data_IF_305954373201
#
_entry.id   IF_305954373201
#
_cell.length_a   1.000
_cell.length_b   1.000
_cell.length_c   1.000
_cell.angle_alpha   90.00
_cell.angle_beta   90.00
_cell.angle_gamma   90.00
#
_symmetry.space_group_name_H-M   'P 1'
#
loop_
_entity.id
_entity.type
_entity.pdbx_description
1 polymer ?
#
# COMPACT_ATOMS: atom_id res chain seq x y z
N UNK A 1 8.96 14.47 -5.10
CA UNK A 1 7.74 15.14 -3.65
C UNK A 1 6.73 15.37 -4.65
N UNK A 2 5.45 14.89 -3.76
CA UNK A 2 4.14 15.44 -4.69
C UNK A 2 4.27 17.03 -5.04
N UNK A 3 3.90 17.46 -6.15
CA UNK A 3 3.58 18.80 -5.63
C UNK A 3 2.94 19.33 -5.12
N UNK A 4 2.46 20.37 -4.85
CA UNK A 4 1.38 21.38 -4.05
C UNK A 4 -0.16 21.25 -5.13
N UNK A 5 -0.13 20.41 -5.67
CA UNK A 5 -1.15 19.97 -5.72
C UNK A 5 -2.83 19.95 -4.76
N UNK A 6 -3.27 21.54 -4.50
CA UNK A 6 -4.41 21.19 -4.21
C UNK A 6 -5.71 20.39 -4.43
N UNK A 7 -5.81 19.08 -3.82
CA UNK A 7 -6.68 18.11 -4.37
C UNK A 7 -8.29 18.80 -3.63
N UNK A 8 -9.09 18.75 -4.83
CA UNK A 8 -10.06 18.60 -4.91
C UNK A 8 -11.04 18.37 -3.54
N UNK A 9 -12.09 18.73 -2.91
CA UNK A 9 -12.71 18.21 -1.79
C UNK A 9 -13.25 16.86 -2.15
N UNK A 10 -13.71 16.77 -3.39
CA UNK A 10 -14.73 15.79 -3.85
C UNK A 10 -13.73 14.73 -4.19
N UNK A 11 -12.40 14.55 -4.48
CA UNK A 11 -11.45 13.72 -4.38
C UNK A 11 -11.27 13.02 -3.14
N UNK A 12 -11.07 13.95 -2.25
CA UNK A 12 -10.56 13.38 -1.17
C UNK A 12 -11.83 12.99 -0.30
N UNK A 13 -12.64 13.11 -0.67
CA UNK A 13 -13.99 12.52 0.20
C UNK A 13 -13.71 11.42 -0.51
N UNK A 14 -13.73 11.26 -2.00
CA UNK A 14 -13.94 9.50 -2.41
C UNK A 14 -13.04 9.05 -2.05
N UNK A 15 -11.77 9.51 -1.27
CA UNK A 15 -10.11 8.94 -1.24
C UNK A 15 -10.40 8.24 0.05
N UNK A 16 -11.20 9.13 0.87
CA UNK A 16 -11.43 8.62 2.30
C UNK A 16 -12.32 7.46 2.73
N UNK A 17 -13.79 7.69 1.55
CA UNK A 17 -14.67 6.65 1.53
C UNK A 17 -13.72 5.00 0.96
N UNK A 18 -12.98 5.70 0.10
CA UNK A 18 -11.78 3.90 -0.56
C UNK A 18 -11.44 3.40 0.71
N UNK A 19 -10.55 4.49 0.83
CA UNK A 19 -9.84 3.88 2.49
C UNK A 19 -10.45 3.52 3.95
N UNK A 20 -11.85 3.73 3.77
CA UNK A 20 -12.75 3.46 4.83
C UNK A 20 -13.27 1.84 4.37
N UNK A 21 -13.70 1.79 3.23
CA UNK A 21 -14.02 0.30 2.83
C UNK A 21 -13.04 -0.52 2.68
N UNK A 22 -11.49 -0.24 2.15
CA UNK A 22 -10.73 -1.23 2.12
C UNK A 22 -9.93 -1.17 3.76
N UNK A 23 -10.85 -0.76 4.30
CA UNK A 23 -10.89 -0.82 6.13
C UNK A 23 -9.16 -0.37 6.38
N UNK A 24 -8.76 0.16 5.15
CA UNK A 24 -7.10 0.87 6.04
C UNK A 24 -6.65 0.85 6.87
N UNK A 25 -7.27 1.56 8.03
CA UNK A 25 -6.88 2.16 9.39
C UNK A 25 -7.09 1.03 10.01
N UNK A 26 -7.87 -0.52 9.60
CA UNK A 26 -7.95 -1.56 10.75
C UNK A 26 -6.52 -2.20 10.48
N UNK A 27 -5.89 -2.15 9.23
CA UNK A 27 -4.59 -2.91 9.30
C UNK A 27 -3.38 -2.25 9.10
N UNK A 28 -3.87 -0.79 8.92
CA UNK A 28 -2.42 0.19 8.89
C UNK A 28 -2.40 0.96 10.36
N UNK A 29 -2.62 0.73 11.58
CA UNK A 29 -3.46 0.84 12.27
C UNK A 29 -2.60 0.32 13.79
N UNK A 30 -1.54 0.49 14.46
CA UNK A 30 -1.36 -0.84 15.26
C UNK A 30 -2.02 0.01 16.72
N UNK A 31 -2.71 -1.33 17.73
CA UNK A 31 -3.27 -1.21 18.90
C UNK A 31 -3.01 0.17 19.77
N UNK A 32 -1.89 0.92 19.65
CA UNK A 32 -1.08 1.79 20.52
C UNK A 32 -0.48 2.76 19.45
N UNK A 33 -1.30 2.62 18.26
CA UNK A 33 0.04 3.57 17.23
C UNK A 33 -0.81 4.71 16.82
N UNK A 34 -0.20 6.05 15.71
CA UNK A 34 -1.11 6.50 15.47
C UNK A 34 -1.95 6.15 13.96
N UNK A 35 -2.98 6.32 13.73
CA UNK A 35 -3.49 6.10 12.96
C UNK A 35 -2.84 6.00 11.48
N UNK A 36 -2.77 4.99 10.25
CA UNK A 36 -2.30 4.94 9.19
C UNK A 36 -1.02 4.87 9.08
N UNK A 37 -0.35 4.86 10.67
CA UNK A 37 1.18 4.58 10.54
C UNK A 37 1.84 3.42 10.55
N UNK A 38 0.78 2.49 10.18
CA UNK A 38 1.50 0.98 10.00
C UNK A 38 1.92 0.19 11.45
N UNK A 39 2.98 -0.69 11.54
CA UNK A 39 3.38 -1.54 12.61
C UNK A 39 1.90 -2.55 13.25
N UNK A 40 1.21 -2.38 12.52
CA UNK A 40 0.09 -3.43 12.85
C UNK A 40 0.21 -5.03 12.24
N UNK A 41 0.57 -6.10 13.41
CA UNK A 41 1.10 -7.56 13.17
C UNK A 41 0.46 -7.98 12.24
N UNK A 42 0.46 -8.26 11.32
CA UNK A 42 -0.31 -9.88 10.71
C UNK A 42 0.53 -10.96 10.75
N UNK A 43 -0.57 -11.52 11.69
CA UNK A 43 -0.06 -12.97 12.01
C UNK A 43 -0.31 -13.88 10.20
N UNK A 44 0.58 -14.84 10.08
CA UNK A 44 0.31 -15.85 8.74
C UNK A 44 0.84 -17.16 9.43
N UNK A 45 0.53 -18.30 8.65
CA UNK A 45 0.81 -19.34 9.26
C UNK A 45 2.28 -19.48 9.11
N UNK A 46 2.89 -18.50 8.36
CA UNK A 46 4.74 -18.62 7.94
C UNK A 46 5.16 -17.66 9.03
N UNK A 47 4.67 -16.71 9.56
CA UNK A 47 5.55 -15.65 10.74
C UNK A 47 4.42 -14.77 10.99
N UNK A 48 5.49 -13.57 11.67
CA UNK A 48 4.34 -11.93 11.20
C UNK A 48 4.70 -11.38 10.65
N UNK A 49 4.44 -10.67 9.90
CA UNK A 49 4.99 -9.51 9.25
C UNK A 49 4.14 -8.22 9.77
N UNK A 50 4.52 -7.16 9.92
CA UNK A 50 4.12 -5.92 10.26
C UNK A 50 3.87 -5.31 9.14
N UNK A 51 2.62 -4.24 9.32
CA UNK A 51 2.43 -3.41 8.47
C UNK A 51 2.70 -2.29 7.71
N UNK A 52 3.25 -1.37 6.60
CA UNK A 52 4.01 -0.29 6.72
C UNK A 52 3.62 1.09 6.99
N UNK A 53 4.06 2.16 7.23
CA UNK A 53 3.15 3.38 7.39
C UNK A 53 2.85 4.03 5.81
N UNK A 54 1.14 4.40 5.50
CA UNK A 54 0.83 5.25 4.37
C UNK A 54 0.81 6.53 4.69
N UNK A 55 1.00 7.05 5.65
CA UNK A 55 0.97 8.74 5.90
C UNK A 55 2.16 9.10 4.87
N UNK A 56 2.33 10.50 4.58
CA UNK A 56 2.92 11.39 3.63
C UNK A 56 4.10 11.63 4.11
N UNK A 57 4.87 11.09 5.53
CA UNK A 57 5.48 10.84 5.75
C UNK A 57 6.97 10.47 5.23
N UNK A 58 8.18 11.70 4.44
CA UNK A 58 9.11 11.31 3.27
C UNK A 58 9.62 9.86 3.93
N UNK A 59 10.19 9.88 4.86
CA UNK A 59 11.37 9.23 5.65
C UNK A 59 10.87 7.54 5.80
N UNK A 60 9.92 7.75 6.06
CA UNK A 60 9.20 6.46 6.73
C UNK A 60 7.84 5.83 6.14
N UNK A 61 7.41 6.54 5.46
CA UNK A 61 5.49 6.51 4.77
C UNK A 61 5.72 7.05 3.39
N UNK A 62 5.35 7.21 2.91
CA UNK A 62 4.63 7.52 1.16
C UNK A 62 4.43 9.20 0.62
N UNK A 63 5.87 9.50 1.66
CA UNK A 63 5.83 10.98 1.42
C UNK A 63 6.63 11.83 0.35
N UNK A 64 7.29 10.47 -0.11
CA UNK A 64 8.14 10.60 -1.48
C UNK A 64 7.59 9.48 -2.79
N UNK A 65 6.55 9.37 -2.52
CA UNK A 65 5.60 8.28 -3.59
C UNK A 65 4.85 9.01 -4.72
N UNK A 66 5.52 8.92 -5.54
CA UNK A 66 4.68 9.31 -6.51
C UNK A 66 3.06 8.24 -6.89
N UNK A 67 1.94 8.59 -7.51
CA UNK A 67 0.85 8.38 -7.55
C UNK A 67 0.95 6.90 -8.77
N UNK A 68 1.93 6.96 -9.46
CA UNK A 68 2.24 6.15 -10.46
C UNK A 68 3.08 4.56 -9.81
N UNK A 69 3.47 5.34 -8.56
CA UNK A 69 4.44 4.31 -7.85
C UNK A 69 3.24 3.59 -6.81
N UNK A 70 2.41 4.52 -6.24
CA UNK A 70 1.24 3.68 -5.71
C UNK A 70 0.58 2.75 -6.73
N UNK A 71 0.31 2.82 -7.80
CA UNK A 71 -0.60 2.41 -8.52
C UNK A 71 0.41 0.50 -8.51
N UNK A 72 1.26 1.02 -8.90
CA UNK A 72 2.80 -0.14 -9.40
C UNK A 72 2.92 -1.26 -7.87
N UNK A 73 2.48 -0.03 -6.77
CA UNK A 73 2.19 -0.95 -5.37
C UNK A 73 0.93 -1.29 -5.20
N UNK A 74 0.36 -1.32 -5.85
CA UNK A 74 -1.38 -1.88 -5.69
C UNK A 74 -1.54 -2.79 -6.78
N UNK A 75 -1.54 -2.73 -7.91
CA UNK A 75 -1.04 -3.77 -9.08
C UNK A 75 -0.17 -4.93 -9.19
N UNK A 76 1.14 -4.16 -8.85
CA UNK A 76 1.87 -5.24 -9.21
C UNK A 76 2.61 -5.59 -7.77
N UNK A 77 2.65 -5.09 -6.70
CA UNK A 77 3.31 -5.30 -5.35
C UNK A 77 4.66 -5.04 -5.80
N UNK A 78 4.91 -3.58 -6.12
CA UNK A 78 6.63 -3.33 -6.19
C UNK A 78 6.43 -1.54 -5.66
N UNK A 79 7.66 -2.04 -4.92
CA UNK A 79 7.69 -0.57 -3.82
C UNK A 79 8.83 0.20 -4.83
N UNK A 80 8.64 1.49 -3.90
CA UNK A 80 9.35 2.74 -4.87
C UNK A 80 10.38 2.58 -5.17
N UNK A 81 11.32 1.61 -4.23
CA UNK A 81 12.45 1.15 -4.41
C UNK A 81 12.77 -0.31 -5.39
N UNK A 82 12.20 -0.56 -5.67
CA UNK A 82 11.94 -2.05 -6.44
C UNK A 82 11.39 -3.08 -5.85
N UNK A 83 11.75 -3.36 -4.50
CA UNK A 83 11.31 -4.27 -3.29
C UNK A 83 9.86 -4.96 -3.65
N UNK A 84 9.83 -6.06 -3.87
CA UNK A 84 8.88 -6.98 -4.04
C UNK A 84 7.87 -7.05 -2.37
N UNK A 85 6.21 -6.32 -2.51
CA UNK A 85 5.83 -6.32 -1.51
C UNK A 85 5.13 -7.96 -1.24
N UNK A 86 4.96 -8.16 0.27
CA UNK A 86 4.15 -9.70 0.51
C UNK A 86 3.18 -9.55 0.33
N UNK A 87 2.64 -10.60 -0.23
CA UNK A 87 1.37 -10.59 -0.67
C UNK A 87 0.04 -9.81 0.26
N UNK A 88 0.04 -10.18 1.44
CA UNK A 88 -0.59 -8.96 2.26
C UNK A 88 -0.89 -7.89 2.33
N UNK A 89 -0.10 -7.32 1.16
CA UNK A 89 -0.37 -5.99 0.70
C UNK A 89 -1.69 -6.18 -0.59
N UNK A 90 -1.22 -7.12 -0.98
CA UNK A 90 -2.53 -7.77 -2.18
C UNK A 90 -3.93 -8.45 -1.91
N UNK A 91 -4.59 -7.56 -2.32
CA UNK A 91 -5.95 -8.41 -2.10
C UNK A 91 -6.27 -7.99 -3.40
N UNK A 92 -7.11 -8.88 -3.71
CA UNK A 92 -8.09 -8.51 -5.26
C UNK A 92 -8.87 -7.11 -5.34
N UNK A 93 -9.29 -6.83 -4.22
CA UNK A 93 -9.74 -5.05 -4.34
C UNK A 93 -9.26 -4.13 -4.75
N UNK A 94 -7.77 -4.49 -4.55
CA UNK A 94 -6.51 -3.32 -4.43
C UNK A 94 -6.13 -3.39 -6.12
N UNK A 95 -6.12 -4.77 -6.62
CA UNK A 95 -5.99 -4.99 -8.07
C UNK A 95 -6.76 -4.28 -8.59
N UNK A 96 -8.45 -4.62 -8.37
CA UNK A 96 -9.18 -4.51 -9.04
C UNK A 96 -9.81 -3.05 -9.38
N UNK A 97 -8.66 -2.20 -8.26
CA UNK A 97 -9.68 -0.85 -8.17
C UNK A 97 -9.63 0.08 -9.55
N UNK A 98 -10.06 0.55 -9.95
CA UNK A 98 -10.47 2.16 -11.08
C UNK A 98 -9.17 2.81 -10.94
N UNK A 99 -8.64 3.26 -11.95
CA UNK A 99 -7.20 4.36 -11.79
C UNK A 99 -7.58 5.65 -10.86
N UNK A 100 -9.21 6.52 -11.71
CA UNK A 100 -9.79 6.87 -10.68
C UNK A 100 -9.90 6.92 -8.98
N UNK A 101 -10.20 5.83 -8.98
CA UNK A 101 -10.79 5.57 -7.61
C UNK A 101 -8.83 5.46 -6.98
N UNK A 102 -7.90 4.92 -7.41
CA UNK A 102 -6.58 5.50 -6.93
C UNK A 102 -6.01 6.19 -6.82
N UNK A 103 -6.03 7.66 -7.55
CA UNK A 103 -5.54 8.67 -7.66
C UNK A 103 -6.64 9.43 -6.54
N UNK A 104 -8.25 8.92 -6.26
CA UNK A 104 -8.88 9.63 -5.07
C UNK A 104 -8.07 9.22 -3.07
N UNK A 105 -7.63 8.11 -3.69
CA UNK A 105 -6.67 7.56 -2.78
C UNK A 105 -5.76 7.99 -2.74
N UNK A 106 -4.72 8.21 -3.37
CA UNK A 106 -3.62 9.12 -3.74
C UNK A 106 -3.90 10.15 -2.57
N UNK A 107 -4.81 10.98 -3.43
CA UNK A 107 -5.21 12.35 -3.05
C UNK A 107 -5.28 12.28 -1.79
N UNK A 108 -6.36 11.74 -1.03
CA UNK A 108 -6.72 11.27 0.45
C UNK A 108 -5.24 10.97 1.48
N UNK A 109 -4.75 9.64 1.02
CA UNK A 109 -3.28 9.44 1.65
C UNK A 109 -2.44 10.62 1.97
N UNK A 110 -2.30 11.37 0.87
CA UNK A 110 -1.26 12.59 0.47
C UNK A 110 -1.99 13.68 1.52
N UNK A 111 -3.15 14.06 1.81
CA UNK A 111 -3.78 14.83 2.55
C UNK A 111 -3.50 14.71 4.35
N UNK A 112 -3.10 13.21 4.96
CA UNK A 112 -2.97 13.35 6.33
C UNK A 112 -1.98 13.30 6.72
N UNK A 113 -2.14 13.65 8.26
CA UNK A 113 -0.95 14.23 8.81
C UNK A 113 -0.35 12.90 8.47
N UNK A 114 1.36 13.88 8.11
CA UNK A 114 2.52 12.76 8.45
C UNK A 114 3.07 12.64 9.54
N UNK A 115 3.52 11.13 9.67
CA UNK A 115 3.75 10.53 10.54
C UNK A 115 4.66 10.23 10.54
N UNK A 116 6.13 10.23 11.18
CA UNK A 116 7.50 9.24 11.65
C UNK A 116 7.62 8.20 12.44
N UNK A 117 6.94 7.21 11.58
CA UNK A 117 7.53 5.75 12.38
C UNK A 117 7.77 4.56 11.68
N UNK A 118 9.29 4.01 11.68
CA UNK A 118 9.75 3.09 11.04
C UNK A 118 9.20 1.99 11.26
N UNK A 119 8.66 1.08 10.18
CA UNK A 119 8.09 -0.04 10.29
C UNK A 119 8.96 -1.08 11.46
N UNK A 120 8.19 -1.86 11.93
CA UNK A 120 9.07 -2.65 12.85
C UNK A 120 9.16 -3.98 11.47
N UNK A 121 10.76 -4.52 11.08
CA UNK A 121 10.87 -5.49 10.45
C UNK A 121 10.38 -6.74 10.59
N UNK A 122 10.06 -7.61 9.12
CA UNK A 122 9.33 -8.65 9.05
C UNK A 122 9.53 -9.91 9.95
N UNK A 123 9.41 -10.52 10.60
CA UNK A 123 10.04 -11.90 11.34
C UNK A 123 9.01 -13.13 10.63
N UNK A 124 9.92 -13.19 9.08
CA UNK A 124 9.59 -14.20 8.78
C UNK A 124 10.68 -15.22 8.70
N UNK A 125 10.56 -16.55 8.71
CA UNK A 125 11.66 -17.17 8.16
C UNK A 125 12.20 -17.82 7.56
N UNK A 126 13.46 -18.41 7.16
CA UNK A 126 13.86 -18.70 5.70
C UNK A 126 12.87 -19.70 5.42
N UNK A 127 12.96 -19.47 4.01
CA UNK A 127 12.92 -19.12 2.82
C UNK A 127 12.14 -17.77 2.70
N UNK A 128 10.96 -17.93 3.47
CA UNK A 128 9.84 -16.82 3.56
C UNK A 128 10.57 -15.14 3.87
N UNK A 129 11.86 -14.82 4.38
CA UNK A 129 12.58 -13.96 4.44
C UNK A 129 12.88 -12.92 3.45
N UNK A 130 13.43 -14.24 2.18
CA UNK A 130 14.22 -13.73 0.82
C UNK A 130 12.61 -13.02 -0.05
N UNK A 131 12.88 -11.66 0.12
CA UNK A 131 12.00 -10.93 -0.62
C UNK A 131 11.74 -11.28 -2.56
N UNK A 132 13.28 -11.87 -3.01
CA UNK A 132 13.49 -11.62 -4.43
C UNK A 132 12.63 -13.09 -4.50
N UNK A 133 11.98 -14.08 -3.63
CA UNK A 133 11.34 -15.28 -3.85
C UNK A 133 9.59 -14.85 -4.50
N UNK A 134 9.34 -13.65 -3.53
CA UNK A 134 8.08 -13.10 -3.84
C UNK A 134 7.48 -13.09 -5.36
N UNK A 135 8.63 -12.27 -6.39
CA UNK A 135 8.52 -12.07 -7.38
C UNK A 135 8.27 -13.76 -8.31
N UNK A 136 9.04 -14.91 -7.82
CA UNK A 136 8.43 -16.19 -8.42
C UNK A 136 7.01 -16.78 -8.05
N UNK A 137 6.81 -16.25 -6.71
CA UNK A 137 5.73 -16.62 -6.33
C UNK A 137 4.58 -15.56 -6.94
N UNK A 138 4.71 -14.27 -7.34
CA UNK A 138 3.68 -13.92 -7.88
C UNK A 138 3.63 -14.34 -8.91
N UNK A 139 4.82 -14.66 -10.15
CA UNK A 139 4.75 -15.20 -11.46
C UNK A 139 3.98 -16.55 -11.82
N UNK A 140 3.30 -16.80 -10.42
CA UNK A 140 2.89 -18.73 -10.34
C UNK A 140 1.29 -18.12 -9.79
N UNK A 141 1.04 -17.32 -9.11
CA UNK A 141 0.15 -16.80 -8.32
C UNK A 141 -0.98 -15.88 -8.55
N UNK A 142 -0.29 -14.52 -8.62
CA UNK A 142 -0.58 -13.22 -9.20
C UNK A 142 -1.79 -13.04 -10.34
N UNK A 143 -2.74 -13.65 -10.20
CA UNK A 143 -4.16 -13.67 -11.24
C UNK A 143 -4.13 -11.80 -11.50
N UNK A 144 -3.88 -11.34 -12.80
CA UNK A 144 -4.29 -10.07 -12.60
C UNK A 144 -5.62 -10.35 -13.30
N UNK A 145 -6.50 -10.51 -12.82
CA UNK A 145 -7.90 -10.31 -12.76
C UNK A 145 -8.07 -8.97 -13.91
N UNK A 146 -9.06 -9.09 -15.43
CA UNK A 146 -9.44 -8.27 -15.93
C UNK A 146 -9.36 -7.23 -15.93
N UNK A 147 -7.93 -6.46 -16.08
CA UNK A 147 -7.07 -5.50 -16.45
C UNK A 147 -7.38 -5.30 -17.96
N UNK A 148 -8.51 -6.10 -18.74
CA UNK A 148 -8.52 -5.22 -20.37
C UNK A 148 -7.09 -4.19 -20.54
N UNK A 149 -6.17 -4.94 -20.76
CA UNK A 149 -5.57 -3.90 -21.44
C UNK A 149 -5.91 -2.39 -22.79
N UNK A 150 -6.53 -1.52 -21.99
CA UNK A 150 -6.60 -0.39 -22.57
C UNK A 150 -5.04 -0.13 -23.62
N UNK A 151 -4.38 -1.08 -24.23
CA UNK A 151 -3.41 -1.17 -25.03
C UNK A 151 -4.17 -0.69 -26.44
N UNK A 152 -4.10 0.37 -27.16
CA UNK A 152 -4.90 0.89 -28.33
C UNK A 152 -4.38 -0.13 -29.62
#
# INVERSE_FOLDING_TARGET
MPAAKTFEASQLQRGEMLASAGSCATCRTAERGARNAGSYPLKTGFGTSNSTNITPDPATGFGNWSEAVLVNAMREGIAHDGTQLYPAFLSDHVTESSDEDVSALYAYLMSLAAVSAPTKGNKLPFPFDVRALQAGWKLLFLDQGCVERAAD
#
